data_IF_988611379854
#
_entry.id   IF_988611379854
#
_cell.length_a   1.000
_cell.length_b   1.000
_cell.length_c   1.000
_cell.angle_alpha   90.00
_cell.angle_beta   90.00
_cell.angle_gamma   90.00
#
_symmetry.space_group_name_H-M   'P 1'
#
loop_
_entity.id
_entity.type
_entity.pdbx_description
1 polymer ?
#
# COMPACT_ATOMS: atom_id res chain seq x y z
N UNK A 1 -1.94 -26.18 0.75
CA UNK A 1 -1.90 -24.44 0.80
C UNK A 1 -1.25 -23.73 1.42
N UNK A 2 -0.36 -22.99 -0.03
CA UNK A 2 0.44 -21.82 0.42
C UNK A 2 -0.50 -20.70 1.38
N UNK A 3 0.70 -20.35 1.88
CA UNK A 3 0.51 -18.95 2.68
C UNK A 3 0.55 -17.67 1.81
N UNK A 4 -0.09 -17.22 1.37
CA UNK A 4 0.27 -15.64 0.53
C UNK A 4 0.11 -15.00 1.68
N UNK A 5 1.93 -14.61 1.47
CA UNK A 5 2.85 -13.44 2.02
C UNK A 5 2.91 -12.46 1.31
N UNK A 6 2.05 -11.17 2.11
CA UNK A 6 2.31 -9.94 1.74
C UNK A 6 3.19 -9.34 2.44
N UNK A 7 4.06 -8.22 2.24
CA UNK A 7 4.66 -7.17 3.17
C UNK A 7 4.53 -5.84 2.85
N UNK A 8 4.40 -5.20 3.55
CA UNK A 8 3.88 -3.73 3.38
C UNK A 8 4.76 -2.84 4.16
N UNK A 9 5.35 -1.53 3.65
CA UNK A 9 5.97 -0.81 4.37
C UNK A 9 5.77 0.37 3.15
N UNK A 10 6.54 1.74 4.26
CA UNK A 10 5.83 3.46 3.64
C UNK A 10 7.63 3.67 3.57
N UNK A 11 7.78 4.97 2.61
CA UNK A 11 9.02 5.80 2.37
C UNK A 11 8.83 6.51 3.86
N UNK A 12 9.45 7.12 4.51
CA UNK A 12 9.59 8.05 5.76
C UNK A 12 8.84 9.32 5.01
N UNK A 13 8.13 9.60 5.97
CA UNK A 13 7.18 10.83 5.69
C UNK A 13 6.86 12.29 6.94
N UNK A 14 6.46 13.32 6.75
CA UNK A 14 6.27 14.01 7.60
C UNK A 14 4.95 14.06 8.39
N UNK A 15 4.59 14.46 8.99
CA UNK A 15 2.96 14.95 9.93
C UNK A 15 2.95 16.23 9.85
N UNK A 16 1.99 16.83 9.46
CA UNK A 16 1.17 17.87 9.61
C UNK A 16 1.72 18.41 10.89
N UNK A 17 2.12 19.83 11.02
CA UNK A 17 2.39 20.68 11.91
C UNK A 17 1.56 20.56 13.38
N UNK A 18 0.31 20.47 13.07
CA UNK A 18 -0.71 20.02 14.18
C UNK A 18 -0.35 18.83 14.41
N UNK A 19 -0.47 17.57 14.02
CA UNK A 19 -0.32 16.50 14.51
C UNK A 19 0.80 15.81 14.91
N UNK A 20 0.38 15.12 16.03
CA UNK A 20 1.26 14.48 16.79
C UNK A 20 1.37 13.46 16.65
N UNK A 21 3.21 12.84 17.00
CA UNK A 21 3.21 11.08 16.83
C UNK A 21 1.75 10.46 17.22
N UNK A 22 1.42 10.15 18.59
CA UNK A 22 0.41 9.97 19.12
C UNK A 22 -0.75 9.65 18.27
N UNK A 23 -0.65 10.33 17.57
CA UNK A 23 -2.18 10.22 16.64
C UNK A 23 -1.68 9.40 15.48
N UNK A 24 -0.56 9.31 14.69
CA UNK A 24 -0.09 8.11 14.08
C UNK A 24 -0.39 6.88 14.23
N UNK A 25 0.62 6.64 15.90
CA UNK A 25 0.13 5.50 16.72
C UNK A 25 -1.06 4.84 17.05
N UNK A 26 -2.27 6.16 17.14
CA UNK A 26 -3.22 5.72 17.30
C UNK A 26 -3.92 4.99 15.94
N UNK A 27 -3.98 5.59 14.75
CA UNK A 27 -4.22 4.89 13.06
C UNK A 27 -3.60 3.54 13.32
N UNK A 28 -2.43 3.60 13.25
CA UNK A 28 -1.28 2.04 13.56
C UNK A 28 -1.90 1.04 14.33
N UNK A 29 -2.45 1.34 15.78
CA UNK A 29 -2.79 0.72 16.79
C UNK A 29 -4.30 0.08 16.28
N UNK A 30 -4.96 0.66 15.26
CA UNK A 30 -6.17 0.15 14.97
C UNK A 30 -6.07 -0.28 13.55
N UNK A 31 -5.29 -0.89 13.11
CA UNK A 31 -5.00 -1.65 11.95
C UNK A 31 -4.87 -2.95 12.46
N UNK A 32 -5.57 -3.16 11.44
CA UNK A 32 -5.88 -5.12 11.19
C UNK A 32 -4.78 -5.91 10.36
N UNK A 33 -3.96 -6.95 11.34
CA UNK A 33 -2.54 -7.55 10.18
C UNK A 33 -2.84 -8.68 10.54
N UNK A 34 -1.97 -9.52 10.13
CA UNK A 34 -1.56 -10.72 10.55
C UNK A 34 -0.64 -10.84 11.42
N UNK A 35 0.73 -9.42 11.13
CA UNK A 35 1.64 -9.05 12.36
C UNK A 35 1.20 -7.85 12.94
N UNK A 36 2.28 -7.21 13.91
CA UNK A 36 1.99 -6.43 14.29
C UNK A 36 2.97 -4.92 12.58
N UNK A 37 2.15 -3.74 13.08
CA UNK A 37 2.11 -3.00 12.47
C UNK A 37 3.52 -1.99 13.18
N UNK A 38 4.58 -1.64 12.38
CA UNK A 38 5.88 -1.17 13.23
C UNK A 38 5.85 0.42 12.78
N UNK A 39 5.72 1.53 13.61
CA UNK A 39 6.41 2.61 13.01
C UNK A 39 7.80 2.54 13.60
N UNK A 40 8.80 3.25 12.39
CA UNK A 40 10.07 3.28 12.65
C UNK A 40 10.00 5.47 12.40
N UNK A 41 11.04 5.71 13.03
CA UNK A 41 10.92 7.35 13.11
C UNK A 41 12.26 8.27 12.74
N UNK A 42 13.02 8.81 12.45
CA UNK A 42 14.32 9.11 12.35
C UNK A 42 14.04 11.03 12.46
N UNK A 43 15.09 11.91 12.67
CA UNK A 43 15.47 13.17 12.10
C UNK A 43 16.30 13.21 10.59
N UNK A 44 15.48 13.97 9.49
CA UNK A 44 16.15 14.33 8.50
C UNK A 44 15.95 16.14 8.40
N UNK A 45 17.29 16.57 8.56
CA UNK A 45 16.90 18.14 7.83
C UNK A 45 16.46 18.60 8.52
N UNK A 46 16.62 18.59 9.86
CA UNK A 46 15.88 18.87 10.88
C UNK A 46 14.61 18.39 11.33
N UNK A 47 13.90 17.37 10.55
CA UNK A 47 12.47 17.48 10.51
C UNK A 47 12.47 16.27 11.06
N UNK A 48 11.13 16.05 12.01
CA UNK A 48 11.13 14.16 12.78
C UNK A 48 9.75 13.64 11.58
N UNK A 49 11.05 12.64 10.68
CA UNK A 49 9.73 11.74 9.84
C UNK A 49 9.74 10.12 10.86
N UNK A 50 8.66 9.92 9.51
CA UNK A 50 8.18 8.65 10.25
C UNK A 50 7.93 7.48 9.05
N UNK A 51 8.09 5.88 9.08
CA UNK A 51 7.82 4.84 8.41
C UNK A 51 6.84 3.91 9.19
N UNK A 52 6.00 3.46 8.48
CA UNK A 52 5.29 2.47 8.42
C UNK A 52 5.42 1.43 7.73
N UNK A 53 5.55 0.07 8.38
CA UNK A 53 5.64 -1.21 7.96
C UNK A 53 5.23 -2.94 8.87
N UNK A 54 4.97 -3.57 7.87
CA UNK A 54 4.73 -4.69 8.15
C UNK A 54 4.94 -6.29 6.90
N UNK A 55 5.13 -7.11 7.80
CA UNK A 55 6.00 -8.24 7.82
C UNK A 55 5.05 -8.99 7.27
N UNK A 56 3.44 -9.06 7.27
CA UNK A 56 2.51 -9.92 6.29
C UNK A 56 1.25 -8.94 6.21
N UNK A 57 0.37 -9.12 5.80
CA UNK A 57 -1.09 -9.11 5.00
C UNK A 57 -1.69 -7.47 5.82
N UNK A 58 -1.47 -6.86 6.04
CA UNK A 58 -2.59 -5.64 5.91
C UNK A 58 -3.56 -5.79 5.54
N UNK A 59 -4.64 -6.03 6.81
CA UNK A 59 -6.00 -6.09 6.16
C UNK A 59 -6.93 -4.66 6.50
N UNK A 60 -6.28 -3.51 7.07
CA UNK A 60 -7.24 -2.18 6.97
C UNK A 60 -7.55 -1.73 8.15
N UNK A 61 -8.44 -0.89 8.11
CA UNK A 61 -9.46 -0.36 9.32
C UNK A 61 -10.75 -1.22 9.37
N UNK A 62 -11.10 -1.36 10.66
CA UNK A 62 -12.74 -1.87 10.41
C UNK A 62 -13.21 -0.63 10.36
N UNK A 63 -14.12 -0.94 9.02
CA UNK A 63 -15.14 0.13 8.85
C UNK A 63 -16.68 -0.11 9.20
N UNK A 64 -17.24 0.48 9.62
CA UNK A 64 -18.43 -0.01 10.26
C UNK A 64 -19.17 -0.50 9.06
N UNK A 65 -19.46 0.57 8.20
CA UNK A 65 -20.75 1.02 6.79
C UNK A 65 -19.94 -0.51 5.90
N UNK A 66 -19.08 -1.07 5.94
CA UNK A 66 -19.04 -2.09 5.06
C UNK A 66 -19.13 -3.32 6.07
N UNK A 67 -18.45 -3.23 7.43
CA UNK A 67 -18.35 -4.31 8.11
C UNK A 67 -17.30 -5.37 8.24
N UNK A 68 -16.52 -4.93 7.54
CA UNK A 68 -15.01 -5.74 7.29
C UNK A 68 -13.89 -4.26 7.22
N UNK A 69 -12.63 -5.11 7.60
CA UNK A 69 -11.80 -4.39 7.68
C UNK A 69 -11.57 -3.76 6.10
N UNK A 70 -11.13 -2.35 5.57
CA UNK A 70 -10.49 -1.80 4.71
C UNK A 70 -9.26 -0.96 4.51
N UNK A 71 -8.92 -1.19 3.36
CA UNK A 71 -7.80 -0.24 3.51
C UNK A 71 -8.05 1.18 2.79
N UNK A 72 -8.99 1.20 2.03
CA UNK A 72 -9.54 2.79 1.73
C UNK A 72 -9.44 3.64 3.43
N UNK A 73 -10.14 3.08 4.08
CA UNK A 73 -10.00 3.94 5.58
C UNK A 73 -9.07 3.92 6.08
N UNK A 74 -8.02 2.99 6.32
CA UNK A 74 -6.57 3.35 6.54
C UNK A 74 -5.88 4.50 5.68
N UNK A 75 -6.15 4.54 4.42
CA UNK A 75 -5.42 5.62 3.57
C UNK A 75 -6.06 7.19 3.63
N UNK A 76 -7.24 6.63 4.07
CA UNK A 76 -7.75 8.39 4.59
C UNK A 76 -7.59 8.90 5.89
N UNK A 77 -7.83 8.21 6.86
CA UNK A 77 -6.86 8.33 8.09
C UNK A 77 -5.26 8.60 7.88
N UNK A 78 -4.26 7.95 7.32
CA UNK A 78 -3.05 8.60 6.72
C UNK A 78 -3.29 9.86 6.37
N UNK A 79 -4.04 9.88 4.96
CA UNK A 79 -4.08 11.48 4.59
C UNK A 79 -4.33 12.69 5.15
N UNK A 80 -5.21 12.49 6.65
CA UNK A 80 -5.57 13.60 7.86
C UNK A 80 -4.14 13.56 8.00
N UNK A 81 -3.49 13.17 8.09
CA UNK A 81 -1.75 13.42 9.24
C UNK A 81 -0.92 13.69 8.21
N UNK A 82 -1.40 13.35 7.28
CA UNK A 82 0.24 13.70 6.19
C UNK A 82 0.80 14.97 6.12
N UNK A 83 1.96 15.63 6.03
CA UNK A 83 2.58 16.91 5.77
C UNK A 83 1.59 17.52 4.15
N UNK A 84 1.10 18.73 4.06
CA UNK A 84 0.80 19.14 3.04
C UNK A 84 1.64 19.06 1.81
N UNK A 85 3.12 18.99 2.17
CA UNK A 85 4.24 19.38 1.48
C UNK A 85 4.67 17.45 1.08
N UNK A 86 4.21 16.68 1.31
CA UNK A 86 4.89 15.47 1.49
C UNK A 86 3.87 14.40 1.25
N UNK A 87 4.29 13.38 1.14
CA UNK A 87 3.92 11.74 0.25
C UNK A 87 3.98 11.07 1.52
N UNK A 88 2.75 9.77 1.41
CA UNK A 88 3.42 8.89 1.98
C UNK A 88 3.11 7.50 0.99
N UNK A 89 3.73 6.98 0.80
CA UNK A 89 3.80 5.84 -0.26
C UNK A 89 4.09 4.56 0.01
N UNK A 90 3.27 3.94 0.17
CA UNK A 90 2.94 2.48 0.60
C UNK A 90 3.08 1.40 -0.31
N UNK A 91 4.15 0.68 -0.37
CA UNK A 91 4.36 -0.59 -1.15
C UNK A 91 4.01 -1.96 -0.17
N UNK A 92 3.52 -2.10 -1.19
CA UNK A 92 2.74 -3.69 -0.82
C UNK A 92 3.13 -4.64 -1.92
N UNK A 93 3.96 -5.76 -1.44
CA UNK A 93 4.55 -6.77 -2.60
C UNK A 93 4.02 -8.10 -2.15
N UNK A 94 3.81 -8.93 -2.72
CA UNK A 94 2.95 -10.57 -2.39
C UNK A 94 3.27 -11.31 -3.28
N UNK A 95 3.51 -12.30 -3.24
CA UNK A 95 3.43 -13.77 -3.58
C UNK A 95 2.33 -15.09 -3.48
N UNK A 96 1.66 -15.54 -4.60
CA UNK A 96 1.50 -17.22 -3.78
C UNK A 96 2.67 -18.28 -4.68
N UNK A 97 3.10 -18.56 -4.04
CA UNK A 97 4.28 -19.20 -4.79
C UNK A 97 5.00 -18.70 -6.19
N UNK A 98 4.42 -19.22 -8.01
CA UNK A 98 4.60 -18.91 -8.82
C UNK A 98 3.69 -18.63 -9.23
N UNK A 99 2.33 -19.14 -8.73
CA UNK A 99 1.14 -18.86 -9.71
C UNK A 99 0.82 -17.14 -9.67
N UNK A 100 1.02 -16.08 -8.89
CA UNK A 100 1.02 -14.75 -9.19
C UNK A 100 2.12 -14.35 -8.30
N UNK A 101 2.57 -13.02 -8.90
CA UNK A 101 3.57 -11.94 -8.12
C UNK A 101 2.50 -11.19 -7.85
N UNK A 102 2.12 -10.27 -6.78
CA UNK A 102 1.69 -8.91 -6.35
C UNK A 102 2.39 -7.87 -6.05
N UNK A 103 2.56 -6.93 -6.82
CA UNK A 103 3.11 -5.27 -6.31
C UNK A 103 2.13 -4.32 -6.92
N UNK A 104 1.59 -3.42 -5.73
CA UNK A 104 1.41 -2.52 -5.78
C UNK A 104 2.36 -1.02 -4.77
N UNK A 105 1.63 0.18 -5.24
CA UNK A 105 1.83 1.57 -4.02
C UNK A 105 0.77 2.26 -4.21
N UNK A 106 0.22 2.80 -3.05
CA UNK A 106 -0.50 3.71 -2.50
C UNK A 106 0.30 4.85 -2.64
N UNK A 107 -0.42 5.64 -3.37
CA UNK A 107 0.45 7.38 -2.91
C UNK A 107 -0.59 8.07 -2.39
N UNK A 108 -0.31 8.13 -1.31
CA UNK A 108 -0.86 9.33 -0.18
C UNK A 108 -0.20 10.64 -0.22
N UNK A 109 -1.43 11.95 -0.47
CA UNK A 109 -1.11 12.77 -0.43
C UNK A 109 -2.20 13.61 0.27
N UNK A 110 -1.61 14.69 1.28
CA UNK A 110 -2.76 15.58 2.05
C UNK A 110 -3.87 16.13 1.14
N UNK A 111 -4.29 15.70 -0.23
CA UNK A 111 -5.37 15.89 -0.86
C UNK A 111 -5.61 15.04 -1.90
N UNK A 112 -5.09 14.02 -2.64
CA UNK A 112 -5.12 12.68 -3.76
C UNK A 112 -4.52 11.99 -2.28
N UNK A 113 -5.26 10.78 -2.63
CA UNK A 113 -5.10 9.29 -2.96
C UNK A 113 -5.07 8.44 -4.14
N UNK A 114 -3.77 7.52 -4.63
CA UNK A 114 -3.72 6.73 -5.82
C UNK A 114 -3.52 5.59 -5.71
N UNK A 115 -3.89 4.49 -5.77
CA UNK A 115 -3.80 3.41 -6.31
C UNK A 115 -2.55 3.03 -7.50
N UNK A 116 -1.77 2.34 -7.75
CA UNK A 116 -0.65 1.91 -8.60
C UNK A 116 -0.95 0.77 -8.72
N UNK A 117 -1.77 -0.14 -9.57
CA UNK A 117 -1.23 -1.75 -9.65
C UNK A 117 0.48 -2.00 -10.37
N UNK A 118 1.14 -2.38 -10.18
CA UNK A 118 2.43 -3.11 -10.75
C UNK A 118 2.32 -3.59 -11.71
N UNK A 119 1.63 -4.68 -12.13
CA UNK A 119 1.65 -5.20 -13.55
C UNK A 119 0.84 -4.93 -14.49
N UNK A 120 -0.65 -3.51 -14.09
CA UNK A 120 -0.99 -2.29 -15.01
C UNK A 120 0.51 -1.55 -15.38
N UNK A 121 0.73 -1.42 -14.23
CA UNK A 121 2.12 -0.58 -14.70
C UNK A 121 3.02 -0.98 -15.80
N UNK A 122 3.27 -2.36 -15.46
CA UNK A 122 4.10 -2.91 -16.39
C UNK A 122 3.18 -3.20 -18.49
N UNK A 123 2.16 -4.02 -18.00
CA UNK A 123 1.83 -3.64 -19.26
C UNK A 123 1.72 -2.31 -19.85
N UNK A 124 1.53 -1.20 -19.25
CA UNK A 124 1.40 -0.16 -20.22
C UNK A 124 2.61 0.57 -20.62
N UNK A 125 3.85 0.37 -19.64
CA UNK A 125 5.08 0.30 -19.86
C UNK A 125 5.61 -0.12 -21.31
N UNK A 126 4.99 -1.52 -21.34
CA UNK A 126 5.51 -2.64 -22.74
C UNK A 126 4.73 -1.95 -23.99
N UNK A 127 3.21 -1.33 -23.68
CA UNK A 127 2.79 -1.09 -24.70
C UNK A 127 3.08 0.22 -25.40
N UNK A 128 4.05 1.16 -24.54
CA UNK A 128 4.31 2.24 -24.28
C UNK A 128 5.85 2.25 -25.35
N UNK A 129 6.82 1.09 -25.13
CA UNK A 129 8.01 0.89 -25.62
C UNK A 129 7.62 0.10 -26.94
N UNK A 130 6.50 -0.26 -27.20
CA UNK A 130 6.22 -1.24 -28.49
C UNK A 130 5.46 -0.37 -29.29
N UNK A 131 5.20 1.07 -28.78
CA UNK A 131 3.91 2.24 -29.83
C UNK A 131 3.07 1.44 -30.12
N UNK A 132 2.30 0.62 -29.54
CA UNK A 132 1.39 -0.54 -29.69
C UNK A 132 -0.05 0.18 -28.29
N UNK A 133 -0.55 1.26 -28.30
CA UNK A 133 -1.84 1.31 -27.51
C UNK A 133 -2.78 -0.45 -26.70
N UNK A 134 -2.60 -0.80 -27.92
CA UNK A 134 -3.91 -2.29 -27.92
C UNK A 134 -3.11 -3.08 -27.34
N UNK A 135 -1.79 -3.20 -26.90
CA UNK A 135 -1.09 -4.05 -26.50
C UNK A 135 -1.60 -4.96 -24.78
N UNK A 136 -2.24 -5.84 -25.25
CA UNK A 136 -2.29 -6.27 -23.67
C UNK A 136 -1.64 -7.94 -23.54
N UNK A 137 -1.51 -8.13 -22.29
CA UNK A 137 -0.58 -9.94 -21.69
C UNK A 137 -1.85 -10.57 -20.60
N UNK A 138 -1.64 -11.65 -20.59
CA UNK A 138 -1.72 -12.19 -19.30
C UNK A 138 -0.33 -12.39 -18.34
N UNK A 139 -0.53 -11.85 -17.20
CA UNK A 139 0.34 -11.69 -16.25
C UNK A 139 0.10 -12.94 -15.17
N UNK A 140 -1.06 -13.67 -15.10
CA UNK A 140 -1.64 -14.46 -14.39
C UNK A 140 -0.67 -16.31 -14.98
N UNK A 141 -0.77 -17.36 -13.95
CA UNK A 141 -0.75 -18.42 -14.68
C UNK A 141 -1.98 -19.15 -13.86
N UNK A 142 -3.12 -18.90 -13.96
CA UNK A 142 -4.35 -19.27 -13.41
C UNK A 142 -4.88 -20.14 -14.38
N UNK A 143 -4.93 -21.71 -14.43
CA UNK A 143 -5.70 -22.39 -15.87
C UNK A 143 -7.18 -22.66 -14.88
N UNK A 144 -7.99 -21.96 -15.80
CA UNK A 144 -9.46 -21.89 -15.14
C UNK A 144 -10.14 -23.33 -15.29
N UNK A 145 -10.41 -24.02 -14.79
CA UNK A 145 -11.31 -25.16 -14.37
C UNK A 145 -11.79 -25.85 -15.66
N UNK A 146 -12.17 -24.20 -16.87
CA UNK A 146 -12.64 -24.70 -18.42
C UNK A 146 -11.21 -25.10 -19.04
N UNK A 147 -9.52 -25.09 -19.30
CA UNK A 147 -8.81 -25.26 -19.73
C UNK A 147 -8.14 -26.27 -19.60
N UNK A 148 -8.69 -26.98 -18.47
CA UNK A 148 -8.46 -28.79 -18.51
C UNK A 148 -9.54 -29.98 -19.31
#
# INVERSE_FOLDING_TARGET
MSKYNELMKSNYFALKNNTCENELRNIVSSVLAYDDVQIFSRVKDEKQTYAIGCASNVLGIYDKDKGHPDMGTLYRKLQEIVAPDDAIILFAAGNDGLDYVTGSFTCITANDIKYVDMEKLAVKTAANMLDNPEYGTECSYYITADEV
#
